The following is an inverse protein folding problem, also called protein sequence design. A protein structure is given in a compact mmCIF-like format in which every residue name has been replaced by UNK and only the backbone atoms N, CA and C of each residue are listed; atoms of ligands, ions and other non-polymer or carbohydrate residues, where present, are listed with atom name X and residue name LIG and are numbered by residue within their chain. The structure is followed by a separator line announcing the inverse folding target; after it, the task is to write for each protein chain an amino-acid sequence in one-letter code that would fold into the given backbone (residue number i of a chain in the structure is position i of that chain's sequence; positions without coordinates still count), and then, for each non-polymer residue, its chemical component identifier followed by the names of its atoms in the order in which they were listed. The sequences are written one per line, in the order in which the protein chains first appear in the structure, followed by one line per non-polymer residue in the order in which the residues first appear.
data_IF_309296480099
#
_entry.id   IF_309296480099
#
_cell.length_a   1.000
_cell.length_b   1.000
_cell.length_c   1.000
_cell.angle_alpha   90.00
_cell.angle_beta   90.00
_cell.angle_gamma   90.00
#
_symmetry.space_group_name_H-M   'P 1'
#
loop_
_entity.id
_entity.type
_entity.pdbx_description
1 polymer ?
#
# COMPACT_ATOMS: atom_id res chain seq x y z
N UNK A 1 -45.84 57.37 -3.18
CA UNK A 1 -46.49 57.47 -4.63
C UNK A 1 -46.42 56.03 -4.81
N UNK A 2 -48.07 54.89 -4.31
CA UNK A 2 -48.80 54.86 -5.44
C UNK A 2 -48.35 53.84 -6.79
N UNK A 3 -49.40 52.84 -6.97
CA UNK A 3 -49.71 52.48 -8.10
C UNK A 3 -48.66 51.06 -8.48
N UNK A 4 -49.11 49.96 -7.85
CA UNK A 4 -51.20 49.02 -8.25
C UNK A 4 -51.45 48.50 -10.05
N UNK A 5 -51.73 47.68 -10.12
CA UNK A 5 -52.17 47.15 -11.43
C UNK A 5 -51.54 46.91 -12.21
N UNK A 6 -51.48 45.68 -13.61
CA UNK A 6 -52.66 43.90 -13.54
C UNK A 6 -51.93 43.02 -13.73
N UNK A 7 -52.29 41.79 -13.71
CA UNK A 7 -53.36 40.97 -14.01
C UNK A 7 -53.82 40.66 -15.52
N UNK A 8 -53.00 40.03 -16.19
CA UNK A 8 -53.75 39.61 -17.06
C UNK A 8 -53.93 37.93 -16.73
N UNK A 9 -55.66 37.50 -16.79
CA UNK A 9 -56.07 36.22 -16.37
C UNK A 9 -56.11 36.03 -18.34
N UNK A 10 -55.63 35.05 -19.06
CA UNK A 10 -56.07 34.33 -20.05
C UNK A 10 -56.47 32.80 -20.26
N UNK A 11 -57.69 32.33 -19.92
CA UNK A 11 -58.36 31.03 -19.52
C UNK A 11 -58.88 30.55 -21.26
N UNK A 12 -59.26 29.21 -21.64
CA UNK A 12 -59.87 28.56 -22.59
C UNK A 12 -58.64 28.32 -23.42
N UNK A 13 -58.44 26.91 -24.25
CA UNK A 13 -59.72 25.75 -24.36
C UNK A 13 -59.40 24.71 -24.62
N UNK A 14 -60.29 24.18 -23.59
CA UNK A 14 -60.94 22.66 -24.20
C UNK A 14 -60.11 21.73 -25.34
N UNK A 15 -59.81 20.74 -24.76
CA UNK A 15 -60.26 19.08 -25.01
C UNK A 15 -60.53 18.48 -26.64
N UNK A 16 -59.71 17.58 -26.62
CA UNK A 16 -60.30 16.55 -26.88
C UNK A 16 -59.66 15.26 -27.04
N UNK A 17 -60.94 14.12 -26.97
CA UNK A 17 -60.01 12.86 -26.32
C UNK A 17 -59.30 11.86 -27.73
N UNK A 18 -58.09 11.14 -27.09
CA UNK A 18 -57.76 9.87 -28.04
C UNK A 18 -57.98 8.74 -26.72
N UNK A 19 -58.41 7.91 -27.15
CA UNK A 19 -58.51 6.80 -26.29
C UNK A 19 -57.65 5.84 -27.04
N UNK A 20 -56.52 5.97 -26.43
CA UNK A 20 -55.36 4.48 -26.68
C UNK A 20 -55.08 3.78 -25.13
N UNK A 21 -55.82 3.02 -24.72
CA UNK A 21 -55.61 1.99 -24.01
C UNK A 21 -54.27 0.96 -24.19
N UNK A 22 -52.89 1.83 -23.53
CA UNK A 22 -52.17 1.11 -23.40
C UNK A 22 -52.09 0.16 -21.97
N UNK A 23 -52.30 -0.93 -21.93
CA UNK A 23 -51.60 -1.72 -20.51
C UNK A 23 -50.84 -1.05 -19.69
N UNK A 24 -51.01 -0.83 -18.09
CA UNK A 24 -50.52 -0.55 -17.18
C UNK A 24 -49.84 -1.44 -16.64
N UNK A 25 -48.15 -1.51 -16.67
CA UNK A 25 -47.49 -2.40 -16.04
C UNK A 25 -47.39 -2.62 -14.77
N UNK A 26 -47.69 -4.06 -14.16
CA UNK A 26 -47.38 -4.02 -12.78
C UNK A 26 -46.36 -3.30 -11.47
N UNK A 27 -47.18 -2.98 -10.75
CA UNK A 27 -45.72 -2.43 -9.82
C UNK A 27 -44.48 -3.23 -9.66
N UNK A 28 -43.36 -2.47 -10.35
CA UNK A 28 -42.02 -2.94 -10.07
C UNK A 28 -41.57 -2.93 -8.31
N UNK A 29 -41.71 -4.00 -7.92
CA UNK A 29 -41.35 -4.53 -6.80
C UNK A 29 -39.39 -3.72 -6.99
N UNK A 30 -39.39 -3.98 -5.29
CA UNK A 30 -38.28 -2.98 -5.02
C UNK A 30 -37.13 -4.13 -5.34
N UNK A 31 -36.17 -4.08 -6.19
CA UNK A 31 -35.25 -4.78 -6.63
C UNK A 31 -34.41 -5.00 -5.36
N UNK A 32 -33.99 -6.02 -5.12
CA UNK A 32 -33.47 -6.87 -3.76
C UNK A 32 -32.03 -5.56 -3.61
N UNK A 33 -31.67 -4.78 -2.41
CA UNK A 33 -29.84 -4.40 -2.78
C UNK A 33 -29.60 -4.98 -2.89
N UNK A 34 -28.20 -5.02 -3.64
CA UNK A 34 -27.09 -5.69 -3.70
C UNK A 34 -26.53 -6.15 -2.35
N UNK A 35 -26.32 -7.58 -1.92
CA UNK A 35 -25.81 -7.61 -0.79
C UNK A 35 -24.40 -7.23 -0.32
N UNK A 36 -24.27 -6.59 0.15
CA UNK A 36 -23.11 -6.10 0.34
C UNK A 36 -21.79 -6.42 0.33
N UNK A 37 -21.14 -6.74 -0.61
CA UNK A 37 -19.76 -7.53 -0.94
C UNK A 37 -19.04 -7.21 0.46
N UNK A 38 -18.80 -8.76 1.29
CA UNK A 38 -18.00 -8.56 2.56
C UNK A 38 -16.57 -7.84 2.19
N UNK A 39 -16.20 -6.78 3.37
CA UNK A 39 -15.20 -5.57 3.31
C UNK A 39 -14.26 -6.85 3.21
N UNK A 40 -13.16 -6.36 2.46
CA UNK A 40 -11.60 -7.85 3.01
C UNK A 40 -11.37 -7.58 3.97
N UNK A 41 -11.54 -8.65 3.99
CA UNK A 41 -10.75 -8.92 5.43
C UNK A 41 -8.87 -8.32 5.59
N UNK A 42 -8.92 -7.31 5.56
CA UNK A 42 -7.40 -6.98 6.25
C UNK A 42 -6.69 -8.01 7.18
N UNK A 43 -5.61 -8.81 6.01
CA UNK A 43 -4.90 -9.80 7.03
C UNK A 43 -3.50 -8.98 7.65
N UNK A 44 -3.28 -8.91 8.80
CA UNK A 44 -2.51 -7.76 9.59
C UNK A 44 -1.05 -8.23 8.56
N UNK A 45 -0.17 -7.42 8.40
CA UNK A 45 1.58 -7.82 7.78
C UNK A 45 2.00 -8.35 9.80
N UNK A 46 2.73 -9.07 8.99
CA UNK A 46 4.05 -10.16 9.72
C UNK A 46 5.05 -9.77 9.86
N UNK A 47 5.77 -9.00 10.89
CA UNK A 47 7.21 -8.80 10.60
C UNK A 47 8.25 -9.84 10.13
N UNK A 48 9.14 -10.04 9.56
CA UNK A 48 10.04 -11.35 9.44
C UNK A 48 10.91 -11.88 10.74
N UNK A 49 11.16 -12.94 10.81
CA UNK A 49 11.62 -13.75 11.81
C UNK A 49 12.61 -14.58 11.87
N UNK A 50 13.87 -14.57 12.54
CA UNK A 50 14.71 -15.19 12.75
C UNK A 50 16.24 -14.29 12.52
N UNK A 51 17.32 -15.09 12.08
CA UNK A 51 18.64 -14.42 11.55
C UNK A 51 18.68 -14.74 9.86
N UNK A 52 19.46 -13.37 9.33
CA UNK A 52 19.98 -13.41 7.94
C UNK A 52 21.01 -12.63 7.85
N UNK A 53 21.71 -13.10 6.87
CA UNK A 53 23.18 -12.28 6.09
C UNK A 53 22.73 -11.73 5.09
N UNK A 54 23.13 -10.69 5.27
CA UNK A 54 23.29 -9.83 3.75
C UNK A 54 24.00 -10.33 2.75
N UNK A 55 23.50 -9.93 1.93
CA UNK A 55 23.47 -10.86 0.22
C UNK A 55 23.98 -9.56 -0.81
N UNK A 56 23.12 -9.00 -0.58
CA UNK A 56 22.92 -7.07 -1.45
C UNK A 56 24.35 -6.60 -1.07
N UNK A 57 25.27 -6.00 -2.39
CA UNK A 57 25.75 -5.27 -1.74
C UNK A 57 25.43 -3.92 -1.06
N UNK A 58 24.18 -3.55 -0.68
CA UNK A 58 23.64 -2.08 -0.24
C UNK A 58 23.58 -2.43 0.65
N UNK A 59 22.91 -3.96 1.60
CA UNK A 59 22.47 -4.73 2.59
C UNK A 59 23.93 -4.52 3.64
N UNK A 60 25.32 -5.19 2.68
CA UNK A 60 26.30 -5.59 3.05
C UNK A 60 26.89 -3.91 3.46
N UNK A 61 26.47 -2.98 2.89
CA UNK A 61 27.82 -1.77 2.96
C UNK A 61 26.70 -1.28 4.20
N UNK A 62 25.31 -1.10 4.14
CA UNK A 62 24.29 -0.28 4.99
C UNK A 62 24.10 -0.82 6.40
N UNK A 63 23.93 -1.99 6.27
CA UNK A 63 23.02 -2.44 7.54
C UNK A 63 23.82 -4.01 7.83
N UNK A 64 25.07 -4.30 7.19
CA UNK A 64 25.32 -5.89 7.42
C UNK A 64 24.25 -6.77 7.69
N UNK A 65 24.70 -7.91 8.30
CA UNK A 65 23.41 -8.82 8.83
C UNK A 65 22.30 -8.76 9.71
N UNK A 66 20.73 -8.96 9.79
CA UNK A 66 19.87 -8.64 10.69
C UNK A 66 19.80 -9.80 11.24
N UNK A 67 18.83 -9.65 12.35
CA UNK A 67 18.10 -10.06 13.77
C UNK A 67 16.84 -9.75 13.68
N UNK A 68 15.75 -10.61 13.44
CA UNK A 68 14.47 -10.13 13.60
C UNK A 68 13.59 -10.90 14.27
N UNK A 69 12.87 -10.65 15.59
CA UNK A 69 12.35 -10.91 16.57
C UNK A 69 11.23 -10.00 17.10
N UNK A 70 10.02 -10.50 17.01
CA UNK A 70 8.84 -9.93 17.85
C UNK A 70 8.69 -8.29 17.60
N UNK A 71 8.77 -8.09 16.23
CA UNK A 71 8.83 -6.74 15.83
C UNK A 71 9.74 -5.66 15.99
N UNK A 72 11.07 -6.51 16.07
CA UNK A 72 12.48 -5.46 16.22
C UNK A 72 13.17 -6.21 15.44
N UNK A 73 13.73 -5.20 14.54
CA UNK A 73 15.07 -5.00 13.51
C UNK A 73 15.91 -5.22 13.91
N UNK A 74 17.75 -5.50 14.07
CA UNK A 74 18.42 -5.32 14.38
C UNK A 74 19.55 -5.60 13.51
N UNK A 75 20.25 -4.89 13.20
CA UNK A 75 21.51 -4.84 12.15
C UNK A 75 23.15 -5.00 13.18
N UNK A 76 23.86 -5.53 12.27
CA UNK A 76 25.22 -6.16 12.57
C UNK A 76 26.26 -4.26 12.82
N UNK A 77 25.38 -3.33 12.10
CA UNK A 77 26.25 -2.36 12.71
C UNK A 77 25.71 -1.01 13.82
N UNK A 78 24.90 -1.87 14.69
CA UNK A 78 23.95 -1.81 15.74
C UNK A 78 22.39 -0.78 15.28
N UNK A 79 22.37 -0.92 14.68
CA UNK A 79 20.81 -0.05 13.62
C UNK A 79 19.69 -1.34 14.43
N UNK A 80 18.48 -0.22 15.40
CA UNK A 80 17.73 -1.30 15.36
C UNK A 80 16.27 -0.51 15.28
N UNK A 81 15.64 -1.43 14.31
CA UNK A 81 14.30 -1.02 14.13
C UNK A 81 12.58 -1.71 14.45
N UNK A 82 11.65 -0.66 15.34
CA UNK A 82 10.48 -1.51 15.86
C UNK A 82 10.04 -1.58 14.83
N UNK A 83 8.85 -2.34 14.38
CA UNK A 83 7.97 -2.25 13.13
C UNK A 83 6.85 -2.91 13.77
N UNK A 84 5.71 -2.32 13.11
CA UNK A 84 4.32 -2.89 13.35
C UNK A 84 3.36 -2.93 11.96
N UNK A 85 2.93 -4.03 12.08
CA UNK A 85 2.21 -4.33 10.56
C UNK A 85 0.92 -3.51 9.89
N UNK A 86 1.02 -2.67 8.97
CA UNK A 86 0.25 -1.62 8.64
C UNK A 86 -0.65 -2.55 7.41
N UNK A 87 -0.14 -3.52 6.72
CA UNK A 87 -1.00 -4.20 5.64
C UNK A 87 -0.20 -5.24 4.95
N UNK A 88 -0.69 -5.04 3.66
CA UNK A 88 0.24 -5.98 2.34
C UNK A 88 -0.84 -5.36 0.97
N UNK A 89 0.29 -5.92 -0.14
CA UNK A 89 0.26 -5.69 -1.04
C UNK A 89 0.79 -6.31 -2.22
N UNK A 90 0.35 -6.11 -3.23
CA UNK A 90 0.89 -7.22 -4.43
C UNK A 90 2.07 -7.24 -4.97
N UNK A 91 2.61 -7.66 -5.20
CA UNK A 91 3.92 -7.66 -6.09
C UNK A 91 4.13 -6.79 -7.42
N UNK A 92 2.79 -6.73 -7.97
CA UNK A 92 2.36 -6.09 -9.34
C UNK A 92 2.04 -5.08 -9.16
N UNK A 93 1.84 -4.42 -7.89
CA UNK A 93 1.03 -2.80 -7.54
C UNK A 93 1.83 -2.38 -7.81
N UNK A 94 1.47 -1.04 -8.78
CA UNK A 94 2.80 0.03 -9.05
C UNK A 94 3.18 0.85 -8.34
N UNK A 95 4.26 1.37 -8.36
CA UNK A 95 5.15 2.03 -6.97
C UNK A 95 5.46 3.08 -8.09
N UNK A 96 4.73 4.39 -7.04
CA UNK A 96 5.31 5.92 -7.65
C UNK A 96 4.63 5.81 -9.34
N UNK A 97 4.62 7.03 -9.80
CA UNK A 97 4.04 7.12 -11.11
C UNK A 97 4.83 6.75 -12.56
N UNK A 98 5.77 5.83 -12.05
CA UNK A 98 6.54 5.57 -13.05
C UNK A 98 6.36 4.37 -13.80
N UNK A 99 5.14 3.55 -13.47
CA UNK A 99 4.78 2.25 -13.17
C UNK A 99 5.12 0.87 -13.35
N UNK A 100 6.62 0.93 -12.93
CA UNK A 100 7.68 0.11 -11.91
C UNK A 100 6.54 -0.48 -10.69
N UNK A 101 6.38 -1.93 -10.45
CA UNK A 101 5.98 -2.57 -9.75
C UNK A 101 6.63 -2.96 -8.68
N UNK A 102 6.22 -3.21 -7.31
CA UNK A 102 7.42 -3.72 -5.75
C UNK A 102 7.81 -4.88 -6.52
N UNK A 103 7.39 -5.92 -6.85
CA UNK A 103 8.19 -6.63 -7.67
C UNK A 103 9.11 -6.61 -8.20
N UNK A 104 9.65 -5.54 -9.28
CA UNK A 104 10.49 -4.99 -9.95
C UNK A 104 11.61 -4.61 -9.26
N UNK A 105 11.42 -4.07 -8.09
CA UNK A 105 12.32 -3.40 -7.21
C UNK A 105 13.53 -4.40 -6.62
N UNK A 106 13.13 -5.78 -6.66
CA UNK A 106 13.31 -7.18 -5.61
C UNK A 106 13.57 -8.18 -6.66
N UNK A 107 13.40 -8.30 -7.91
CA UNK A 107 13.34 -9.28 -8.86
C UNK A 107 12.58 -10.51 -8.58
N UNK A 108 11.47 -10.21 -8.53
CA UNK A 108 10.59 -11.37 -7.80
C UNK A 108 9.19 -11.30 -8.71
N UNK A 109 8.84 -12.35 -7.87
CA UNK A 109 7.34 -12.53 -8.86
C UNK A 109 6.09 -11.70 -8.73
N UNK A 110 5.47 -11.22 -9.72
CA UNK A 110 4.24 -9.98 -9.78
C UNK A 110 3.34 -10.50 -8.74
N UNK A 111 2.89 -11.89 -8.33
CA UNK A 111 2.07 -12.61 -7.83
C UNK A 111 2.39 -12.70 -6.38
N UNK A 112 3.80 -12.19 -6.20
CA UNK A 112 4.13 -12.20 -4.95
C UNK A 112 3.66 -10.99 -3.67
N UNK A 113 2.94 -11.62 -2.24
CA UNK A 113 2.47 -11.11 -2.06
C UNK A 113 4.01 -10.61 -0.68
N UNK A 114 3.49 -9.06 -0.24
CA UNK A 114 4.12 -8.19 0.20
C UNK A 114 4.00 -7.73 1.74
N UNK A 115 4.68 -7.69 2.77
CA UNK A 115 4.07 -7.05 3.62
C UNK A 115 4.67 -6.15 3.61
N UNK A 116 3.76 -5.05 4.33
CA UNK A 116 3.65 -3.53 4.86
C UNK A 116 4.04 -2.92 5.92
N UNK A 117 4.69 -2.72 6.41
CA UNK A 117 5.45 -2.73 7.98
C UNK A 117 5.48 -1.08 8.14
N UNK A 118 5.09 -0.75 9.19
CA UNK A 118 5.42 0.96 9.48
C UNK A 118 6.69 0.82 10.58
N UNK A 119 7.53 1.86 10.59
CA UNK A 119 8.60 2.02 11.23
C UNK A 119 7.93 3.18 12.65
N UNK A 120 7.77 2.39 13.43
CA UNK A 120 7.65 3.03 14.80
C UNK A 120 8.72 3.79 15.50
N UNK A 121 9.48 3.41 15.46
CA UNK A 121 10.84 3.58 15.96
C UNK A 121 12.00 3.23 15.31
N UNK A 122 13.14 4.28 15.10
CA UNK A 122 13.95 3.87 14.30
C UNK A 122 15.45 4.19 15.58
N UNK A 123 16.62 3.03 15.66
CA UNK A 123 17.48 3.80 16.28
C UNK A 123 18.96 3.72 15.49
N UNK A 124 19.42 4.47 14.79
CA UNK A 124 20.36 4.26 13.72
C UNK A 124 21.61 3.81 14.21
N UNK A 125 21.89 3.95 15.56
CA UNK A 125 22.92 2.53 16.77
C UNK A 125 24.25 3.73 16.01
N UNK A 126 25.58 2.64 15.27
CA UNK A 126 26.44 3.11 15.07
C UNK A 126 27.11 3.21 13.16
N UNK A 127 25.60 3.11 13.07
CA UNK A 127 25.45 2.65 11.32
C UNK A 127 26.37 4.31 10.75
N UNK A 128 27.53 4.33 10.40
CA UNK A 128 27.95 5.75 9.28
C UNK A 128 27.17 6.28 8.61
N UNK A 129 26.51 5.44 7.75
CA UNK A 129 25.35 6.13 6.98
C UNK A 129 23.45 6.38 7.50
N UNK A 130 23.22 6.21 8.74
CA UNK A 130 22.08 6.62 9.22
C UNK A 130 21.41 5.70 9.10
N UNK A 131 21.50 4.97 8.65
CA UNK A 131 19.95 3.62 8.57
C UNK A 131 19.89 3.58 7.54
N UNK A 132 18.90 3.28 6.50
CA UNK A 132 17.82 2.78 5.60
C UNK A 132 17.79 3.80 4.94
N UNK A 133 17.55 4.79 5.16
CA UNK A 133 17.30 6.13 4.57
C UNK A 133 18.14 7.14 4.19
N UNK A 134 19.45 6.82 5.22
CA UNK A 134 20.53 7.44 5.38
C UNK A 134 20.45 8.83 6.50
N UNK A 135 21.82 9.26 6.66
CA UNK A 135 22.07 9.76 7.74
C UNK A 135 20.99 11.47 7.99
N UNK A 136 20.11 11.53 8.73
CA UNK A 136 19.20 12.22 9.57
C UNK A 136 17.97 12.51 8.78
N UNK A 137 17.55 11.35 8.00
CA UNK A 137 16.26 10.90 7.42
C UNK A 137 15.97 9.50 7.79
N UNK A 138 14.50 9.25 8.28
CA UNK A 138 14.20 8.61 9.29
C UNK A 138 13.38 8.15 8.08
N UNK A 139 13.11 6.52 8.16
CA UNK A 139 13.05 5.32 7.18
C UNK A 139 11.66 5.32 8.29
N UNK A 140 10.44 5.63 7.51
CA UNK A 140 8.92 5.39 7.95
C UNK A 140 8.48 3.96 7.76
N UNK A 141 8.43 3.29 6.68
CA UNK A 141 7.93 2.19 6.17
C UNK A 141 8.84 1.04 5.41
N UNK A 142 8.90 0.20 5.96
CA UNK A 142 9.63 -1.15 5.33
C UNK A 142 8.40 -2.10 4.29
N UNK A 143 8.51 -2.38 3.46
CA UNK A 143 7.98 -3.02 2.32
C UNK A 143 8.69 -5.01 2.49
N UNK A 144 8.34 -5.94 3.11
CA UNK A 144 9.00 -6.87 2.88
C UNK A 144 8.68 -8.20 2.14
N UNK A 145 9.21 -8.72 1.49
CA UNK A 145 8.81 -10.20 1.34
C UNK A 145 9.86 -11.41 1.88
N UNK A 146 9.26 -12.42 2.10
CA UNK A 146 9.72 -13.77 2.37
C UNK A 146 9.77 -14.68 0.86
N UNK A 147 10.74 -14.98 0.42
CA UNK A 147 10.80 -16.10 -0.80
C UNK A 147 11.88 -16.84 -1.47
N UNK A 148 12.31 -16.89 -2.58
CA UNK A 148 13.54 -17.18 -3.56
C UNK A 148 13.87 -16.06 -4.14
N UNK A 149 15.56 -15.72 -4.48
CA UNK A 149 15.90 -14.96 -5.26
C UNK A 149 16.09 -15.81 -6.60
N UNK A 150 16.82 -14.59 -7.81
CA UNK A 150 16.48 -14.97 -8.94
C UNK A 150 17.33 -16.05 -9.17
N UNK A 151 18.54 -16.67 -8.47
CA UNK A 151 18.83 -18.35 -8.28
C UNK A 151 18.33 -19.19 -7.84
N UNK A 152 17.38 -19.08 -7.24
CA UNK A 152 16.52 -19.88 -6.45
C UNK A 152 16.70 -20.09 -5.00
N UNK A 153 17.90 -19.40 -4.24
CA UNK A 153 18.01 -19.54 -2.69
C UNK A 153 17.26 -18.78 -2.05
N UNK A 154 16.58 -19.12 -0.86
CA UNK A 154 15.73 -18.49 0.08
C UNK A 154 16.32 -17.18 0.54
N UNK A 155 15.30 -16.07 0.23
CA UNK A 155 15.88 -14.81 0.88
C UNK A 155 14.65 -13.85 1.45
N UNK A 156 15.31 -13.16 2.38
CA UNK A 156 14.10 -12.08 2.72
C UNK A 156 14.51 -10.64 1.82
N UNK A 157 13.68 -10.44 1.50
CA UNK A 157 13.51 -8.67 0.54
C UNK A 157 13.04 -7.67 1.70
N UNK A 158 13.73 -6.39 1.49
CA UNK A 158 13.50 -5.43 2.67
C UNK A 158 13.68 -4.40 1.05
N UNK A 159 12.24 -2.98 1.35
CA UNK A 159 12.20 -1.73 0.14
C UNK A 159 11.90 -1.03 1.56
N UNK A 160 12.98 0.02 1.88
CA UNK A 160 12.57 1.01 2.75
C UNK A 160 12.20 1.72 1.79
N UNK A 161 11.26 3.43 2.71
CA UNK A 161 10.76 4.16 2.47
C UNK A 161 10.93 5.64 3.42
N UNK A 162 11.13 6.64 3.24
CA UNK A 162 10.54 8.02 4.23
C UNK A 162 9.21 8.43 3.67
N UNK A 163 8.37 7.91 3.21
CA UNK A 163 7.15 8.40 2.80
C UNK A 163 6.23 8.92 4.40
N UNK A 164 5.53 9.42 4.22
CA UNK A 164 4.25 9.98 5.16
C UNK A 164 3.35 8.87 5.20
N UNK A 165 2.93 8.47 4.16
CA UNK A 165 1.80 7.11 3.98
C UNK A 165 2.20 5.98 3.80
N UNK A 166 1.57 4.73 3.67
CA UNK A 166 2.56 3.65 3.52
C UNK A 166 2.51 3.51 2.03
N UNK A 167 3.24 2.95 1.56
CA UNK A 167 3.68 2.50 0.01
C UNK A 167 3.16 2.26 -0.84
N UNK A 168 2.60 2.82 -2.23
CA UNK A 168 1.46 2.60 -3.05
C UNK A 168 1.62 3.39 -4.04
N UNK A 169 1.11 3.01 -5.29
CA UNK A 169 0.85 4.02 -6.31
C UNK A 169 1.16 5.68 -6.13
N UNK A 170 0.61 5.99 -5.35
CA UNK A 170 0.87 7.42 -4.98
C UNK A 170 2.10 8.08 -4.00
N UNK A 171 3.12 6.63 -4.11
CA UNK A 171 4.38 7.15 -3.37
C UNK A 171 5.26 7.77 -4.20
N UNK A 172 6.20 9.07 -4.14
CA UNK A 172 6.67 9.37 -4.63
C UNK A 172 8.23 8.76 -4.90
N UNK A 173 8.49 8.53 -6.39
CA UNK A 173 9.88 8.12 -6.31
C UNK A 173 10.68 8.16 -5.56
N UNK A 174 11.45 9.73 -5.37
CA UNK A 174 11.97 10.24 -4.26
C UNK A 174 12.34 9.68 -2.63
N UNK A 175 10.97 8.96 -2.22
CA UNK A 175 10.70 8.50 -0.92
C UNK A 175 11.20 6.97 -0.81
N UNK A 176 11.97 6.83 -2.06
CA UNK A 176 12.74 5.18 -2.40
C UNK A 176 14.01 5.45 -1.82
N UNK A 177 14.31 4.71 -0.33
CA UNK A 177 15.78 4.76 0.28
C UNK A 177 16.44 3.76 -0.74
N UNK A 178 15.69 2.39 -0.52
CA UNK A 178 16.48 1.47 -0.91
C UNK A 178 15.99 0.37 -1.36
N UNK A 179 16.42 -0.91 -1.89
CA UNK A 179 16.13 -2.35 -1.76
C UNK A 179 16.96 -3.10 -1.31
N UNK A 180 16.91 -4.15 -0.04
CA UNK A 180 18.25 -4.45 0.44
C UNK A 180 17.61 -6.25 0.16
N UNK A 181 18.76 -7.03 0.16
CA UNK A 181 18.27 -8.69 0.12
C UNK A 181 19.24 -9.20 1.66
N UNK A 182 18.66 -9.91 2.07
CA UNK A 182 19.55 -10.91 3.26
C UNK A 182 19.24 -12.75 2.95
N UNK A 183 19.59 -13.38 2.72
CA UNK A 183 19.66 -15.02 2.88
C UNK A 183 19.66 -14.93 4.40
N UNK A 184 18.83 -16.73 4.55
CA UNK A 184 18.95 -16.88 6.09
C UNK A 184 20.13 -17.38 6.56
N UNK A 185 20.48 -16.90 7.57
CA UNK A 185 21.95 -17.73 8.02
C UNK A 185 21.77 -18.81 8.27
N UNK A 186 22.61 -19.76 7.31
CA UNK A 186 22.74 -21.12 7.81
C UNK A 186 23.96 -21.41 9.47
N UNK A 187 22.84 -21.92 10.07
CA UNK A 187 23.14 -21.89 11.54
C UNK A 187 24.29 -23.48 11.25
#
# INVERSE_FOLDING_TARGET
MRGRIAMALGAMLMLQAGCDRKPAAPPSEPAAAPAAEPAPVVVPATAPEGEFDAISNTALGVTGGMTAAAGELTFAQGQAYSVGGEGRLKGAAPYASTKATFASLINVADTAELQVLKVTREDPGKARNGGFCGKGVATTYLVTHEGVDVGGSPALFVIAFKSVAPPSEATAEADLCGAFMYGPKAG
#
